data_IF_088916504667
#
_entry.id   IF_088916504667
#
_cell.length_a   1.000
_cell.length_b   1.000
_cell.length_c   1.000
_cell.angle_alpha   90.00
_cell.angle_beta   90.00
_cell.angle_gamma   90.00
#
_symmetry.space_group_name_H-M   'P 1'
#
loop_
_entity.id
_entity.type
_entity.pdbx_description
1 polymer ?
#
# COMPACT_ATOMS: atom_id res chain seq x y z
N UNK A 1 -32.29 -37.46 -27.43
CA UNK A 1 -30.33 -37.09 -27.11
C UNK A 1 -30.48 -36.45 -25.91
N UNK A 2 -31.06 -37.02 -25.05
CA UNK A 2 -31.11 -36.39 -23.44
C UNK A 2 -29.34 -35.91 -23.77
N UNK A 3 -29.09 -34.44 -23.83
CA UNK A 3 -27.51 -34.59 -23.34
C UNK A 3 -27.86 -33.59 -21.74
N UNK A 4 -26.81 -34.46 -21.24
CA UNK A 4 -26.85 -34.17 -19.44
C UNK A 4 -26.33 -33.06 -19.54
N UNK A 5 -27.19 -32.12 -19.43
CA UNK A 5 -27.25 -30.65 -18.75
C UNK A 5 -26.22 -30.89 -17.40
N UNK A 6 -25.67 -32.10 -16.85
CA UNK A 6 -24.91 -32.25 -15.73
C UNK A 6 -23.57 -32.12 -15.73
N UNK A 7 -22.91 -32.57 -16.96
CA UNK A 7 -21.10 -33.02 -17.19
C UNK A 7 -20.92 -31.80 -17.70
N UNK A 8 -21.22 -30.61 -17.62
CA UNK A 8 -20.26 -29.21 -17.99
C UNK A 8 -20.34 -28.42 -16.64
N UNK A 9 -20.95 -29.43 -15.34
CA UNK A 9 -19.56 -28.37 -14.67
C UNK A 9 -18.63 -29.05 -13.68
N UNK A 10 -17.57 -29.48 -14.66
CA UNK A 10 -16.39 -29.94 -14.42
C UNK A 10 -15.89 -28.58 -14.05
N UNK A 11 -15.36 -28.30 -13.40
CA UNK A 11 -14.26 -27.03 -12.68
C UNK A 11 -13.78 -26.40 -13.81
N UNK A 12 -13.93 -25.36 -14.03
CA UNK A 12 -13.14 -24.96 -14.95
C UNK A 12 -12.05 -24.01 -14.34
N UNK A 13 -11.62 -24.42 -13.52
CA UNK A 13 -10.41 -24.23 -13.09
C UNK A 13 -9.46 -22.89 -14.12
N UNK A 14 -9.63 -21.77 -14.16
CA UNK A 14 -8.84 -20.31 -14.71
C UNK A 14 -7.56 -20.88 -14.22
N UNK A 15 -6.43 -20.72 -15.35
CA UNK A 15 -5.51 -21.15 -14.91
C UNK A 15 -4.83 -19.31 -14.59
N UNK A 16 -4.28 -19.47 -13.43
CA UNK A 16 -3.91 -18.02 -12.85
C UNK A 16 -4.63 -17.81 -11.00
N UNK A 17 -5.21 -18.87 -10.55
CA UNK A 17 -5.65 -19.01 -8.99
C UNK A 17 -5.17 -18.76 -8.53
N UNK A 18 -3.62 -19.25 -8.69
CA UNK A 18 -2.91 -19.72 -7.17
C UNK A 18 -1.71 -18.58 -7.25
N UNK A 19 -2.21 -17.89 -6.38
CA UNK A 19 -0.96 -17.05 -5.66
C UNK A 19 -0.54 -17.38 -5.38
N UNK A 20 -0.50 -18.22 -4.52
CA UNK A 20 -0.08 -19.49 -3.25
C UNK A 20 1.50 -19.39 -3.17
N UNK A 21 2.40 -19.21 -4.21
CA UNK A 21 3.43 -18.92 -4.63
C UNK A 21 4.40 -17.78 -4.60
N UNK A 22 3.37 -16.71 -4.66
CA UNK A 22 4.04 -15.70 -5.38
C UNK A 22 4.19 -14.79 -3.84
N UNK A 23 5.74 -14.41 -3.04
CA UNK A 23 6.15 -13.71 -2.40
C UNK A 23 6.56 -12.13 -2.34
N UNK A 24 5.37 -11.04 -1.89
CA UNK A 24 5.54 -10.18 -2.50
C UNK A 24 6.98 -9.41 -1.48
N UNK A 25 7.88 -9.18 -2.23
CA UNK A 25 9.01 -8.77 -1.47
C UNK A 25 9.29 -7.61 -0.87
N UNK A 26 8.52 -6.75 0.03
CA UNK A 26 8.67 -5.70 0.39
C UNK A 26 10.04 -4.76 0.94
N UNK A 27 10.66 -4.56 0.21
CA UNK A 27 12.15 -3.48 0.88
C UNK A 27 11.52 -2.22 1.77
N UNK A 28 12.05 -2.82 2.83
CA UNK A 28 11.94 -1.47 3.70
C UNK A 28 12.56 -0.61 3.64
N UNK A 29 12.21 0.25 3.64
CA UNK A 29 13.73 1.74 3.42
C UNK A 29 13.29 2.96 4.78
N UNK A 30 14.38 2.73 5.90
CA UNK A 30 14.19 3.29 7.11
C UNK A 30 14.20 4.54 6.47
N UNK A 31 13.50 5.41 7.23
CA UNK A 31 13.35 6.88 7.37
C UNK A 31 14.66 7.58 7.28
N UNK A 32 14.84 8.25 5.85
CA UNK A 32 16.27 9.14 5.81
C UNK A 32 16.32 9.84 7.28
N UNK A 33 17.24 10.71 7.61
CA UNK A 33 17.77 11.57 8.57
C UNK A 33 16.85 13.22 8.06
N UNK A 34 16.63 13.42 6.93
CA UNK A 34 16.32 14.43 6.75
C UNK A 34 14.69 14.25 6.03
N UNK A 35 13.92 13.07 6.22
CA UNK A 35 12.35 13.38 5.91
C UNK A 35 11.48 13.31 7.30
N UNK A 36 10.57 13.56 6.94
CA UNK A 36 9.78 13.14 8.17
C UNK A 36 7.70 13.21 7.72
N UNK A 37 6.94 12.83 8.44
CA UNK A 37 5.43 12.62 8.07
C UNK A 37 4.79 13.43 8.50
N UNK A 38 3.78 14.21 7.95
CA UNK A 38 3.35 15.42 7.97
C UNK A 38 2.16 14.74 9.16
N UNK A 39 1.78 14.74 10.03
CA UNK A 39 0.44 14.42 10.88
C UNK A 39 -0.57 15.23 10.66
N UNK A 40 -0.59 15.71 9.51
CA UNK A 40 -1.80 16.45 8.93
C UNK A 40 -2.22 15.58 7.22
N UNK A 41 -1.59 15.92 6.70
CA UNK A 41 -1.66 15.14 5.19
C UNK A 41 -0.85 13.86 4.79
N UNK A 42 -0.47 13.25 6.24
CA UNK A 42 0.07 11.70 6.18
C UNK A 42 1.28 11.81 5.29
N UNK A 43 1.53 12.67 4.33
CA UNK A 43 2.95 12.50 3.19
C UNK A 43 4.49 12.44 3.74
N UNK A 44 5.05 12.40 3.37
CA UNK A 44 6.66 11.64 3.54
C UNK A 44 7.17 13.28 3.33
N UNK A 45 7.86 14.55 3.56
CA UNK A 45 8.59 15.39 2.69
C UNK A 45 9.85 15.54 3.65
N UNK A 46 10.59 16.43 2.88
CA UNK A 46 12.15 16.58 3.04
C UNK A 46 12.17 17.79 4.55
N UNK A 47 12.82 17.82 5.63
CA UNK A 47 12.88 18.54 6.89
C UNK A 47 12.66 19.89 6.59
N UNK A 48 13.09 20.12 5.25
CA UNK A 48 13.30 21.75 4.65
C UNK A 48 11.38 22.66 4.55
N UNK A 49 10.42 21.44 4.53
CA UNK A 49 9.34 21.46 4.91
C UNK A 49 8.47 21.57 5.89
N UNK A 50 9.21 21.54 6.72
CA UNK A 50 8.87 21.05 8.48
C UNK A 50 8.87 22.39 9.15
N UNK A 51 7.02 22.97 8.93
CA UNK A 51 6.55 24.16 9.91
C UNK A 51 6.79 24.43 11.33
N UNK A 52 6.13 22.99 11.90
CA UNK A 52 6.07 22.77 12.97
C UNK A 52 6.20 21.45 13.50
N UNK A 53 7.12 21.68 14.92
CA UNK A 53 7.33 20.21 15.69
C UNK A 53 6.69 20.69 17.40
N UNK A 54 5.92 19.79 17.83
CA UNK A 54 5.16 19.70 19.26
C UNK A 54 4.78 18.69 19.67
N UNK A 55 5.16 18.08 20.77
CA UNK A 55 5.16 16.29 21.24
C UNK A 55 5.06 15.31 20.26
N UNK A 56 6.09 15.81 19.52
CA UNK A 56 6.33 14.76 18.44
C UNK A 56 5.22 14.27 17.00
N UNK A 57 4.36 16.03 17.77
CA UNK A 57 3.80 15.80 16.07
C UNK A 57 4.53 16.83 14.84
N UNK A 58 4.36 16.08 13.71
CA UNK A 58 5.13 17.48 12.87
C UNK A 58 4.32 17.54 12.22
N UNK A 59 4.33 18.90 11.43
CA UNK A 59 2.89 19.61 10.04
C UNK A 59 4.04 19.93 9.41
N UNK A 60 3.97 20.24 7.90
CA UNK A 60 4.64 20.48 6.96
C UNK A 60 3.67 22.02 6.85
N UNK A 61 4.35 22.85 5.85
CA UNK A 61 4.42 24.01 5.74
C UNK A 61 3.17 24.30 4.94
N UNK A 62 2.51 23.52 4.40
CA UNK A 62 1.07 23.34 3.44
C UNK A 62 0.24 23.10 4.51
N UNK A 63 0.16 22.50 5.41
CA UNK A 63 -0.42 22.67 6.43
C UNK A 63 -0.54 23.33 7.43
N UNK A 64 0.50 23.66 7.87
CA UNK A 64 0.33 24.77 8.75
C UNK A 64 0.30 26.39 7.95
N UNK A 65 -0.13 26.19 6.88
CA UNK A 65 -0.84 27.82 6.18
C UNK A 65 -2.12 28.02 6.46
#
# INVERSE_FOLDING_TARGET
MDVDESETAESFELPGADLSGEELSVRVIPKQADEFTCSSCFLVHHRSRLASEKNGVMICSDCAA
#
